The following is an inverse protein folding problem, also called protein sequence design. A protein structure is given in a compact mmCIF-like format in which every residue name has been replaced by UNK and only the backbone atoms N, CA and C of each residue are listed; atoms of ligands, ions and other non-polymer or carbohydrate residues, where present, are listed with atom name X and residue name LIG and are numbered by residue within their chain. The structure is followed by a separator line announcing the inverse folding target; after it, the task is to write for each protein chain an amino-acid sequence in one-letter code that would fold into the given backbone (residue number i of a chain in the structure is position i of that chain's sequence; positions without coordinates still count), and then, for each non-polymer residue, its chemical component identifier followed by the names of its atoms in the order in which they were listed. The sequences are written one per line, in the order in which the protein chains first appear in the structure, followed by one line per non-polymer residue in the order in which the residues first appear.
data_IF_341652629881
#
_entry.id   IF_341652629881
#
_cell.length_a   1.000
_cell.length_b   1.000
_cell.length_c   1.000
_cell.angle_alpha   90.00
_cell.angle_beta   90.00
_cell.angle_gamma   90.00
#
_symmetry.space_group_name_H-M   'P 1'
#
loop_
_entity.id
_entity.type
_entity.pdbx_description
1 polymer ?
#
# COMPACT_ATOMS: atom_id res chain seq x y z
N UNK A 1 2.19 11.08 -8.09
CA UNK A 1 1.83 11.56 -7.34
C UNK A 1 1.27 13.17 -7.10
N UNK A 2 0.30 13.42 -6.62
CA UNK A 2 -0.43 14.70 -6.49
C UNK A 2 0.22 14.98 -5.19
N UNK A 3 1.76 16.04 -4.69
CA UNK A 3 2.06 16.21 -3.95
C UNK A 3 1.26 17.01 -2.91
N UNK A 4 0.44 17.99 -3.02
CA UNK A 4 -0.66 19.27 -2.16
C UNK A 4 -2.02 18.45 -3.20
N UNK A 5 -2.80 18.21 -2.04
CA UNK A 5 -4.26 17.51 -2.46
C UNK A 5 -5.14 18.59 -1.40
N UNK A 6 -5.98 18.61 -2.38
CA UNK A 6 -7.67 19.56 -1.35
C UNK A 6 -8.42 18.35 -1.60
N UNK A 7 -9.70 18.50 -0.60
CA UNK A 7 -10.34 17.62 0.01
C UNK A 7 -10.99 17.16 -1.12
N UNK A 8 -11.19 17.97 -2.42
CA UNK A 8 -11.86 17.21 -3.74
C UNK A 8 -11.22 15.87 -4.48
N UNK A 9 -9.78 16.04 -4.48
CA UNK A 9 -8.58 15.41 -4.86
C UNK A 9 -9.08 14.12 -4.43
N UNK A 10 -8.77 14.00 -3.52
CA UNK A 10 -8.96 13.20 -1.92
C UNK A 10 -10.23 12.22 -2.02
N UNK A 11 -11.42 13.06 -2.34
CA UNK A 11 -13.08 11.67 -2.87
C UNK A 11 -12.81 11.20 -3.95
N UNK A 12 -11.97 12.06 -4.93
CA UNK A 12 -11.95 11.53 -6.28
C UNK A 12 -10.92 10.37 -6.14
N UNK A 13 -9.96 10.47 -5.45
CA UNK A 13 -8.67 9.50 -5.32
C UNK A 13 -9.58 7.97 -4.59
N UNK A 14 -10.33 8.10 -3.48
CA UNK A 14 -10.97 7.42 -3.00
C UNK A 14 -11.89 6.65 -3.76
N UNK A 15 -12.80 7.07 -4.48
CA UNK A 15 -13.36 6.89 -5.42
C UNK A 15 -13.29 5.67 -6.73
N UNK A 16 -11.90 6.31 -7.40
CA UNK A 16 -10.99 6.22 -8.58
C UNK A 16 -10.44 4.63 -7.59
N UNK A 17 -9.60 4.85 -6.52
CA UNK A 17 -8.81 3.45 -5.61
C UNK A 17 -10.54 2.52 -5.51
N UNK A 18 -11.35 2.77 -4.85
CA UNK A 18 -12.47 1.90 -4.84
C UNK A 18 -13.04 1.15 -5.82
N UNK A 19 -13.16 2.30 -7.20
CA UNK A 19 -13.41 1.08 -8.36
C UNK A 19 -12.62 0.30 -8.89
N UNK A 20 -11.41 0.83 -9.13
CA UNK A 20 -10.01 0.08 -9.53
C UNK A 20 -9.88 -1.72 -8.50
N UNK A 21 -10.23 -1.22 -7.08
CA UNK A 21 -10.73 -2.31 -5.75
C UNK A 21 -11.53 -2.98 -6.89
N UNK A 22 -12.93 -2.97 -7.06
CA UNK A 22 -13.64 -3.59 -7.63
C UNK A 22 -13.40 -4.06 -8.65
N UNK A 23 -12.16 -3.56 -9.63
CA UNK A 23 -12.61 -3.99 -11.28
C UNK A 23 -11.78 -5.21 -11.17
N UNK A 24 -10.54 -5.49 -9.80
CA UNK A 24 -9.55 -6.86 -9.56
C UNK A 24 -10.28 -7.49 -8.48
N UNK A 25 -11.47 -7.25 -7.75
CA UNK A 25 -12.05 -8.38 -6.89
C UNK A 25 -13.75 -7.90 -7.16
N UNK A 26 -14.25 -8.26 -7.84
CA UNK A 26 -15.87 -7.86 -8.63
C UNK A 26 -16.55 -8.45 -7.41
N UNK A 27 -16.16 -9.17 -6.50
CA UNK A 27 -17.06 -10.10 -5.44
C UNK A 27 -16.88 -9.17 -4.07
N UNK A 28 -15.70 -8.17 -3.95
CA UNK A 28 -15.17 -7.44 -2.67
C UNK A 28 -16.27 -6.23 -2.66
N UNK A 29 -16.53 -5.87 -1.46
CA UNK A 29 -16.99 -4.48 -1.15
C UNK A 29 -15.33 -3.52 -0.88
N UNK A 30 -14.99 -2.60 -1.50
CA UNK A 30 -13.91 -1.69 -1.34
C UNK A 30 -14.18 -0.93 -0.08
N UNK A 31 -13.38 -1.24 0.63
CA UNK A 31 -13.29 -1.28 2.21
C UNK A 31 -12.16 0.65 2.05
N UNK A 32 -12.53 1.74 1.81
CA UNK A 32 -11.70 2.92 1.79
C UNK A 32 -11.46 3.15 3.27
N UNK A 33 -10.01 3.91 3.77
CA UNK A 33 -9.93 4.54 4.31
C UNK A 33 -8.70 5.94 4.39
N UNK A 34 -8.58 6.62 4.87
CA UNK A 34 -7.98 7.66 4.92
C UNK A 34 -6.86 7.80 5.77
N UNK A 35 -5.49 7.94 5.07
CA UNK A 35 -4.63 7.83 6.38
C UNK A 35 -4.61 8.99 6.91
N UNK A 36 -4.13 9.14 8.35
CA UNK A 36 -4.07 10.01 9.63
C UNK A 36 -3.13 9.89 10.69
N UNK A 37 -3.18 10.60 11.50
CA UNK A 37 -2.14 10.85 12.41
C UNK A 37 -2.77 9.94 13.83
N UNK A 38 -3.99 9.82 13.78
CA UNK A 38 -4.65 9.29 14.69
C UNK A 38 -6.20 8.58 13.87
N UNK A 39 -6.72 7.62 14.77
CA UNK A 39 -8.09 7.74 13.89
C UNK A 39 -9.18 8.16 14.79
N UNK A 40 -9.13 9.19 15.49
CA UNK A 40 -10.60 9.83 16.01
C UNK A 40 -10.57 11.06 15.10
N UNK A 41 -12.03 11.14 14.92
CA UNK A 41 -12.70 12.20 13.64
C UNK A 41 -12.20 13.99 13.67
N UNK A 42 -11.49 13.92 15.12
CA UNK A 42 -11.33 15.36 15.54
C UNK A 42 -9.26 15.49 14.91
N UNK A 43 -8.72 14.83 14.89
CA UNK A 43 -7.54 14.16 14.58
C UNK A 43 -7.06 14.56 12.84
N UNK A 44 -6.15 15.80 12.42
CA UNK A 44 -5.55 15.50 11.09
C UNK A 44 -6.20 17.02 10.56
N UNK A 45 -5.23 17.36 9.59
CA UNK A 45 -5.87 18.70 8.58
C UNK A 45 -6.97 19.00 8.63
N UNK A 46 -7.69 20.48 8.14
CA UNK A 46 -8.86 20.67 7.71
C UNK A 46 -9.53 19.87 6.67
N UNK A 47 -8.37 19.10 5.48
CA UNK A 47 -8.11 18.76 4.40
C UNK A 47 -9.29 17.86 4.41
N UNK A 48 -8.13 16.97 5.37
CA UNK A 48 -8.89 15.39 6.02
C UNK A 48 -10.09 15.72 6.26
N UNK A 49 -10.59 15.89 7.41
CA UNK A 49 -11.55 16.53 8.19
C UNK A 49 -12.81 16.39 7.06
N UNK A 50 -12.94 17.45 5.79
CA UNK A 50 -13.82 17.95 5.19
C UNK A 50 -14.00 16.69 3.90
N UNK A 51 -12.73 15.83 3.50
CA UNK A 51 -12.48 15.11 3.12
C UNK A 51 -13.65 13.97 3.85
N UNK A 52 -13.45 13.49 4.83
CA UNK A 52 -13.96 12.74 6.22
C UNK A 52 -15.41 12.63 6.01
N UNK A 53 -16.03 13.88 6.63
CA UNK A 53 -17.43 14.18 6.08
C UNK A 53 -17.70 13.63 5.10
N UNK A 54 -17.06 14.00 3.59
CA UNK A 54 -17.60 13.95 2.46
C UNK A 54 -17.65 12.33 1.86
N UNK A 55 -16.79 11.81 2.46
CA UNK A 55 -16.77 10.27 2.02
C UNK A 55 -17.84 9.37 3.22
N UNK A 56 -18.17 10.11 4.56
CA UNK A 56 -19.32 9.40 5.10
C UNK A 56 -20.49 9.64 4.63
N UNK A 57 -20.48 10.85 3.90
CA UNK A 57 -21.83 10.81 3.01
C UNK A 57 -22.13 10.01 2.13
N UNK A 58 -20.71 10.04 1.10
CA UNK A 58 -21.00 9.33 -0.18
C UNK A 58 -21.09 7.60 0.07
N UNK A 59 -20.05 7.22 1.13
CA UNK A 59 -20.22 5.90 1.11
C UNK A 59 -21.84 5.33 1.35
N UNK A 60 -22.71 6.24 2.27
CA UNK A 60 -24.60 5.45 1.94
C UNK A 60 -24.99 5.16 1.05
N UNK A 61 -24.43 5.70 -0.10
CA UNK A 61 -24.87 5.56 -1.84
C UNK A 61 -23.84 5.10 -2.55
N UNK A 62 -23.03 4.74 -2.39
CA UNK A 62 -21.58 4.28 -2.94
C UNK A 62 -21.44 2.98 -3.03
N UNK A 63 -20.38 2.59 -4.29
CA UNK A 63 -20.29 0.86 -4.17
C UNK A 63 -18.93 0.93 -3.39
N UNK A 64 -19.22 1.28 -2.17
CA UNK A 64 -18.05 1.60 -0.95
C UNK A 64 -18.69 1.48 0.02
N UNK A 65 -17.48 0.84 0.86
CA UNK A 65 -17.56 1.15 2.82
C UNK A 65 -16.42 2.33 3.21
N UNK A 66 -16.61 3.27 3.85
CA UNK A 66 -15.97 3.97 4.28
C UNK A 66 -15.48 3.58 5.88
N UNK A 67 -14.17 3.41 6.36
CA UNK A 67 -13.81 2.68 7.56
C UNK A 67 -13.02 4.00 8.32
N UNK A 68 -13.11 5.15 7.89
CA UNK A 68 -12.70 6.45 8.34
C UNK A 68 -11.21 6.56 9.00
N UNK A 69 -10.66 6.92 9.04
CA UNK A 69 -8.67 7.13 9.21
C UNK A 69 -8.81 5.63 9.75
N UNK A 70 -7.25 6.15 9.07
CA UNK A 70 -5.97 4.89 9.33
C UNK A 70 -5.24 5.21 9.95
N UNK A 71 -4.31 4.58 10.88
CA UNK A 71 -2.81 5.01 11.13
C UNK A 71 -2.05 4.50 10.51
N UNK A 72 -0.86 4.79 10.13
CA UNK A 72 0.57 4.62 9.53
C UNK A 72 0.84 2.98 10.12
N UNK A 73 0.59 2.35 11.05
CA UNK A 73 0.87 1.35 11.84
C UNK A 73 -0.09 0.15 11.45
N UNK A 74 -1.19 0.84 11.12
CA UNK A 74 -1.98 -0.41 10.83
C UNK A 74 -1.86 -0.25 9.21
N UNK A 75 -1.04 0.31 8.07
CA UNK A 75 -1.19 0.30 6.77
C UNK A 75 -0.88 -1.15 6.49
N UNK A 76 0.04 -2.12 6.52
CA UNK A 76 0.01 -3.36 6.28
C UNK A 76 -1.22 -4.08 7.00
N UNK A 77 -1.31 -3.79 7.53
CA UNK A 77 -2.80 -4.91 8.33
C UNK A 77 -3.92 -5.54 7.45
N UNK A 78 -3.78 -4.80 6.54
CA UNK A 78 -5.02 -5.72 5.38
C UNK A 78 -6.87 -5.21 6.15
N UNK A 79 -6.72 -4.48 6.76
CA UNK A 79 -8.32 -4.29 7.57
C UNK A 79 -9.01 -3.33 6.44
N UNK A 80 -8.03 -2.32 5.79
CA UNK A 80 -8.89 -1.81 4.65
C UNK A 80 -8.02 -2.31 3.49
N UNK A 81 -8.57 -1.87 1.99
CA UNK A 81 -8.38 -2.55 0.83
C UNK A 81 -7.50 -0.96 0.35
N UNK A 82 -8.36 -0.08 0.16
CA UNK A 82 -7.67 1.27 -0.25
C UNK A 82 -7.73 2.12 1.00
N UNK A 83 -6.33 2.94 0.50
CA UNK A 83 -5.73 3.39 1.88
C UNK A 83 -5.74 4.85 0.86
N UNK A 84 -5.90 5.98 1.21
CA UNK A 84 -5.94 7.32 0.43
C UNK A 84 -4.92 8.25 1.00
N UNK A 85 -4.32 8.57 0.71
CA UNK A 85 -3.86 10.30 1.14
C UNK A 85 -2.80 10.99 0.18
N UNK A 86 -1.97 12.32 0.42
CA UNK A 86 -1.89 12.97 -0.56
C UNK A 86 -0.41 12.31 -0.63
N UNK A 87 0.49 12.17 -2.44
CA UNK A 87 1.41 12.05 -2.76
C UNK A 87 2.90 12.01 -1.57
N UNK A 88 2.50 13.44 -0.57
CA UNK A 88 3.50 13.78 -0.12
C UNK A 88 3.93 12.48 1.20
N UNK A 89 2.91 12.64 1.91
CA UNK A 89 2.65 11.64 3.02
C UNK A 89 2.60 10.20 2.55
N UNK A 90 1.88 9.70 1.31
CA UNK A 90 2.04 8.34 0.61
C UNK A 90 3.43 8.03 0.04
N UNK A 91 4.30 8.73 -0.25
CA UNK A 91 5.35 8.35 -0.69
C UNK A 91 6.10 8.28 0.69
N UNK A 92 6.30 9.41 1.51
CA UNK A 92 6.86 8.90 2.86
C UNK A 92 7.09 7.88 3.50
N UNK A 93 5.58 6.97 3.68
CA UNK A 93 5.09 6.10 4.11
C UNK A 93 5.58 4.75 3.58
N UNK A 94 5.82 4.93 2.00
CA UNK A 94 5.99 3.99 1.32
C UNK A 94 7.19 3.86 1.31
N UNK A 95 8.52 4.83 1.45
CA UNK A 95 9.97 4.85 1.57
C UNK A 95 10.58 4.40 2.79
N UNK A 96 9.61 4.94 3.93
CA UNK A 96 10.06 4.34 5.28
C UNK A 96 9.55 2.88 5.03
N UNK A 97 8.73 2.25 4.82
CA UNK A 97 8.06 0.88 4.83
C UNK A 97 9.10 -0.03 4.18
N UNK A 98 9.95 0.80 3.07
CA UNK A 98 10.63 -0.04 1.56
C UNK A 98 12.22 -0.35 2.88
N UNK A 99 12.44 0.56 3.40
CA UNK A 99 13.89 0.91 4.25
C UNK A 99 13.83 0.20 5.37
N UNK A 100 12.42 -0.17 6.13
CA UNK A 100 12.26 -0.86 7.21
C UNK A 100 12.39 -2.34 6.91
N UNK A 101 11.31 -2.90 5.62
CA UNK A 101 11.88 -4.38 5.15
C UNK A 101 13.17 -4.44 4.50
N UNK A 102 13.59 -3.41 4.10
CA UNK A 102 15.40 -3.60 4.07
C UNK A 102 15.85 -3.55 5.01
N UNK A 103 16.12 -2.75 5.94
CA UNK A 103 16.84 -2.88 7.02
C UNK A 103 16.50 -4.50 8.18
N UNK A 104 15.75 -4.57 8.28
CA UNK A 104 14.92 -6.10 9.08
C UNK A 104 15.97 -7.03 8.41
N UNK A 105 15.57 -7.29 6.77
CA UNK A 105 16.36 -8.32 5.90
C UNK A 105 17.93 -8.08 6.56
N UNK A 106 18.23 -6.75 5.89
CA UNK A 106 20.09 -7.07 6.19
C UNK A 106 20.54 -7.36 7.64
N UNK A 107 19.70 -7.25 8.61
CA UNK A 107 20.00 -7.23 10.24
C UNK A 107 19.89 -8.93 10.30
N UNK A 108 18.81 -9.32 9.72
CA UNK A 108 18.21 -10.97 9.63
C UNK A 108 19.58 -11.87 8.98
N UNK A 109 19.95 -11.41 7.96
CA UNK A 109 20.73 -11.84 7.14
C UNK A 109 22.19 -11.79 7.88
N UNK A 110 22.94 -10.51 8.53
CA UNK A 110 24.22 -10.63 9.27
C UNK A 110 23.76 -11.17 10.16
N UNK A 111 23.11 -11.50 11.22
CA UNK A 111 22.93 -12.37 12.39
C UNK A 111 22.74 -13.73 11.75
N UNK A 112 21.87 -14.30 11.07
CA UNK A 112 22.62 -16.03 10.42
C UNK A 112 23.89 -15.86 9.89
N UNK A 113 24.66 -15.04 9.39
CA UNK A 113 26.05 -15.15 8.91
C UNK A 113 27.10 -15.42 9.90
N UNK A 114 26.74 -14.32 10.83
CA UNK A 114 27.85 -14.02 11.77
C UNK A 114 28.61 -15.35 12.44
N UNK A 115 28.52 -16.31 12.97
CA UNK A 115 28.72 -17.62 13.52
C UNK A 115 28.69 -18.72 12.11
N UNK A 116 29.16 -19.58 12.38
CA UNK A 116 29.43 -20.76 11.96
C UNK A 116 27.67 -21.66 12.62
N UNK A 117 27.93 -21.47 14.05
CA UNK A 117 26.93 -22.14 14.37
C UNK A 117 25.30 -21.32 13.72
N UNK A 118 25.53 -20.03 14.13
CA UNK A 118 23.94 -19.35 13.51
C UNK A 118 24.37 -19.77 11.33
N UNK A 119 25.38 -20.45 10.66
CA UNK A 119 25.01 -20.62 9.44
C UNK A 119 24.73 -22.07 9.34
N UNK A 120 24.72 -22.81 10.06
CA UNK A 120 24.47 -24.22 10.47
C UNK A 120 22.80 -24.09 10.62
N UNK A 121 22.11 -23.33 11.55
CA UNK A 121 21.07 -23.42 11.75
C UNK A 121 20.07 -22.95 10.17
N UNK A 122 20.93 -22.35 9.90
CA UNK A 122 20.20 -21.83 7.85
C UNK A 122 19.39 -22.99 7.88
N UNK A 123 20.59 -24.15 7.72
CA UNK A 123 19.92 -25.12 7.05
C UNK A 123 18.69 -26.13 7.65
N UNK A 124 18.26 -26.02 8.83
CA UNK A 124 17.23 -25.99 9.31
C UNK A 124 15.95 -25.00 9.35
N UNK A 125 16.01 -24.14 9.16
CA UNK A 125 15.72 -22.84 9.18
C UNK A 125 15.03 -22.42 7.38
N UNK A 126 15.36 -23.02 6.74
CA UNK A 126 15.66 -22.86 5.22
C UNK A 126 14.49 -22.93 4.84
N UNK A 127 13.46 -23.51 4.86
CA UNK A 127 12.10 -23.65 4.07
C UNK A 127 11.61 -22.31 4.59
N UNK A 128 11.31 -21.84 6.54
CA UNK A 128 10.84 -21.13 7.31
C UNK A 128 11.00 -19.58 6.65
N UNK A 129 12.65 -19.16 6.02
CA UNK A 129 13.25 -18.11 5.90
C UNK A 129 13.02 -18.22 4.24
N UNK A 130 13.01 -18.75 3.49
CA UNK A 130 12.09 -18.92 1.99
C UNK A 130 10.95 -18.51 1.86
N UNK A 131 9.96 -19.07 2.71
CA UNK A 131 8.64 -18.54 2.47
C UNK A 131 8.81 -17.20 3.07
N UNK A 132 9.14 -16.67 4.15
CA UNK A 132 9.67 -14.84 4.81
C UNK A 132 10.03 -14.11 3.68
N UNK A 133 11.01 -14.60 3.12
CA UNK A 133 11.27 -13.85 1.87
C UNK A 133 10.26 -13.91 0.69
N UNK A 134 9.86 -14.88 0.27
CA UNK A 134 9.25 -14.73 -0.45
C UNK A 134 7.34 -14.05 -0.18
N UNK A 135 7.14 -14.32 0.83
CA UNK A 135 6.22 -13.00 1.76
C UNK A 135 6.53 -11.37 0.98
N UNK A 136 7.87 -10.83 1.64
CA UNK A 136 8.55 -9.82 1.75
C UNK A 136 9.41 -9.20 -0.21
N UNK A 137 8.92 -10.21 -1.17
CA UNK A 137 9.69 -10.02 -2.30
C UNK A 137 8.65 -8.77 -2.93
N UNK A 138 9.14 -7.84 -3.00
CA UNK A 138 8.51 -6.22 -3.91
C UNK A 138 8.56 -6.48 -4.51
N UNK A 139 9.00 -7.73 -5.41
CA UNK A 139 8.94 -7.64 -7.30
C UNK A 139 7.65 -8.00 -7.49
N UNK A 140 7.06 -8.77 -6.12
CA UNK A 140 5.28 -9.48 -6.77
C UNK A 140 4.44 -8.29 -6.93
N UNK A 141 4.92 -7.50 -6.07
CA UNK A 141 3.74 -5.55 -6.01
C UNK A 141 4.69 -4.67 -6.72
N UNK A 142 4.87 -4.63 -8.07
CA UNK A 142 6.03 -4.12 -8.55
C UNK A 142 4.75 -3.64 -9.99
N UNK A 143 4.81 -2.50 -9.76
CA UNK A 143 3.85 -2.10 -10.78
C UNK A 143 2.77 -1.00 -9.76
N UNK A 144 2.72 0.61 -10.56
CA UNK A 144 1.69 1.58 -10.12
C UNK A 144 0.88 2.43 -11.16
N UNK A 145 -0.36 1.91 -11.34
CA UNK A 145 -1.41 2.54 -11.83
C UNK A 145 -1.77 3.57 -11.68
N UNK A 146 -1.42 4.52 -13.15
CA UNK A 146 -2.14 5.67 -13.06
C UNK A 146 -3.20 5.68 -13.01
N UNK A 147 -4.30 5.66 -12.36
CA UNK A 147 -5.85 6.36 -12.07
C UNK A 147 -6.59 7.53 -13.06
N UNK A 148 -7.35 7.47 -13.30
CA UNK A 148 -8.21 8.80 -14.36
C UNK A 148 -7.71 8.93 -15.49
N UNK A 149 -6.92 7.83 -16.38
CA UNK A 149 -6.13 8.39 -17.63
C UNK A 149 -7.96 7.55 -18.22
N UNK A 150 -7.47 7.66 -19.45
CA UNK A 150 -8.29 7.04 -20.45
C UNK A 150 -7.72 5.34 -20.99
N UNK A 151 -6.62 4.77 -20.26
CA UNK A 151 -6.36 3.13 -20.99
C UNK A 151 -5.21 3.43 -19.84
N UNK A 152 -5.02 1.72 -19.80
CA UNK A 152 -4.29 1.46 -18.48
C UNK A 152 -2.53 2.25 -18.86
N UNK A 153 -1.96 2.72 -17.84
CA UNK A 153 -0.86 3.20 -17.92
C UNK A 153 0.05 3.08 -16.07
N UNK A 154 0.96 1.90 -16.36
CA UNK A 154 1.30 1.86 -15.43
C UNK A 154 3.03 2.05 -15.52
N UNK A 155 3.74 2.15 -13.90
CA UNK A 155 5.06 2.85 -13.83
C UNK A 155 5.17 1.61 -12.75
N UNK A 156 6.52 0.86 -13.35
CA UNK A 156 7.22 0.14 -12.95
C UNK A 156 8.51 0.52 -12.35
N UNK A 157 9.19 0.14 -11.12
CA UNK A 157 10.35 0.77 -10.58
C UNK A 157 11.38 0.06 -10.92
N UNK A 158 12.00 2.01 -10.97
CA UNK A 158 13.28 1.79 -11.87
C UNK A 158 14.84 0.70 -11.58
N UNK A 159 14.37 0.24 -10.70
CA UNK A 159 15.41 -0.61 -10.31
C UNK A 159 14.73 -2.67 -10.88
N UNK A 160 13.84 -2.58 -11.04
CA UNK A 160 13.01 -3.90 -11.50
C UNK A 160 14.25 -4.74 -12.73
N UNK A 161 13.92 -5.87 -12.09
CA UNK A 161 14.38 -7.12 -12.79
C UNK A 161 12.97 -7.49 -13.79
N UNK A 162 13.36 -8.42 -14.95
CA UNK A 162 12.75 -9.16 -15.84
C UNK A 162 11.51 -9.23 -15.01
N UNK A 163 11.26 -10.29 -13.71
CA UNK A 163 10.40 -10.72 -13.34
C UNK A 163 9.27 -9.31 -12.02
N UNK A 164 9.71 -8.90 -12.07
CA UNK A 164 8.60 -7.23 -11.30
C UNK A 164 8.31 -6.47 -12.96
N UNK A 165 9.66 -6.54 -14.02
CA UNK A 165 8.77 -5.70 -15.35
C UNK A 165 7.37 -6.70 -15.52
N UNK A 166 7.57 -7.82 -15.26
CA UNK A 166 6.34 -9.36 -15.73
C UNK A 166 5.09 -8.78 -15.13
N UNK A 167 5.15 -8.75 -13.66
CA UNK A 167 4.18 -8.06 -12.79
C UNK A 167 3.78 -6.59 -13.45
N UNK A 168 4.32 -6.10 -13.59
CA UNK A 168 3.88 -4.98 -14.08
C UNK A 168 2.89 -4.84 -15.14
N UNK A 169 3.68 -5.61 -16.06
CA UNK A 169 2.81 -5.87 -17.58
C UNK A 169 1.34 -6.28 -17.27
N UNK A 170 1.57 -7.33 -16.16
CA UNK A 170 0.27 -8.31 -15.70
C UNK A 170 -0.77 -7.00 -15.30
N UNK A 171 -0.51 -6.12 -14.42
CA UNK A 171 -1.17 -5.53 -13.93
C UNK A 171 -2.02 -4.39 -15.07
N UNK A 172 -1.65 -4.41 -15.94
CA UNK A 172 -2.58 -3.66 -17.05
C UNK A 172 -3.14 -4.70 -17.90
N UNK A 173 -3.67 -6.19 -17.42
CA UNK A 173 -4.09 -6.92 -18.23
C UNK A 173 -5.65 -6.82 -17.06
#
# INVERSE_FOLDING_TARGET
ANVECDDKNLVDFSEMGAALYKALFPEDIAKVALLNIGSEEIKGTETLKKTYTKLKELSKYGDFQFDGFIEGNKITNGDSNVIVTDGFTGNIALKTAEGTVKFITDSLKASLTETLLARFSILFSYFALKKFKAKLDPRKFNGAIFLGLKGPVVKSHGSTDAIGFYHSIDLCY
#
